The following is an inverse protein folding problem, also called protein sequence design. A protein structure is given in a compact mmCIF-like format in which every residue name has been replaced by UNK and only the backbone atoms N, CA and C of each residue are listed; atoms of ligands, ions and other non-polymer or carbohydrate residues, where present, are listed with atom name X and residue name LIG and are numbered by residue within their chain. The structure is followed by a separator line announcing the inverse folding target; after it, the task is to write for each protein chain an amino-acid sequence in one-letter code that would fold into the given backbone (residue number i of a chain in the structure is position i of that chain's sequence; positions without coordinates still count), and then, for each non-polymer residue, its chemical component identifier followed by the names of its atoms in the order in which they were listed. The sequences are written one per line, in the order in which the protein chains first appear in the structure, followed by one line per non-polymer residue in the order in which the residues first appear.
data_IF_793183748089
#
_entry.id   IF_793183748089
#
_cell.length_a   1.000
_cell.length_b   1.000
_cell.length_c   1.000
_cell.angle_alpha   90.00
_cell.angle_beta   90.00
_cell.angle_gamma   90.00
#
_symmetry.space_group_name_H-M   'P 1'
#
loop_
_entity.id
_entity.type
_entity.pdbx_description
1 polymer ?
#
# COMPACT_ATOMS: atom_id res chain seq x y z
N UNK A 1 -17.03 -26.79 14.98
CA UNK A 1 -16.06 -26.86 14.19
C UNK A 1 -15.71 -25.34 13.68
N UNK A 2 -14.58 -25.01 13.54
CA UNK A 2 -14.22 -23.20 13.36
C UNK A 2 -14.65 -23.17 11.42
N UNK A 3 -15.74 -21.89 11.57
CA UNK A 3 -16.05 -21.52 10.43
C UNK A 3 -15.19 -20.86 9.29
N UNK A 4 -14.58 -21.57 9.46
CA UNK A 4 -13.50 -20.91 8.27
C UNK A 4 -14.27 -19.46 7.23
N UNK A 5 -15.31 -19.66 6.38
CA UNK A 5 -15.61 -18.49 6.30
C UNK A 5 -15.69 -17.46 7.06
N UNK A 6 -16.65 -17.68 8.14
CA UNK A 6 -16.85 -16.36 9.11
C UNK A 6 -15.21 -15.89 9.94
N UNK A 7 -14.20 -16.77 9.52
CA UNK A 7 -13.07 -15.93 10.29
C UNK A 7 -12.23 -15.42 9.33
N UNK A 8 -12.25 -15.41 8.05
CA UNK A 8 -12.28 -14.96 6.81
C UNK A 8 -12.89 -13.46 6.67
N UNK A 9 -14.39 -13.24 6.88
CA UNK A 9 -14.92 -12.22 6.66
C UNK A 9 -14.80 -11.36 8.08
N UNK A 10 -14.76 -12.10 9.01
CA UNK A 10 -14.10 -11.10 10.49
C UNK A 10 -12.63 -10.44 10.35
N UNK A 11 -11.59 -10.79 9.25
CA UNK A 11 -10.39 -10.24 9.29
C UNK A 11 -10.34 -9.62 8.01
N UNK A 12 -11.07 -10.04 7.09
CA UNK A 12 -11.51 -9.28 5.89
C UNK A 12 -11.83 -7.76 6.46
N UNK A 13 -13.14 -7.75 7.32
CA UNK A 13 -14.19 -6.90 7.91
C UNK A 13 -13.40 -5.61 8.69
N UNK A 14 -12.09 -6.27 9.48
CA UNK A 14 -11.53 -5.62 10.51
C UNK A 14 -10.64 -4.81 9.72
N UNK A 15 -9.72 -5.45 8.49
CA UNK A 15 -8.89 -4.94 7.76
C UNK A 15 -9.69 -3.89 6.39
N UNK A 16 -10.71 -3.76 6.33
CA UNK A 16 -11.69 -3.08 5.42
C UNK A 16 -12.13 -1.61 6.41
N UNK A 17 -12.49 -1.85 7.67
CA UNK A 17 -12.81 -0.93 8.39
C UNK A 17 -11.44 0.01 8.25
N UNK A 18 -10.56 -0.69 8.80
CA UNK A 18 -9.32 0.10 9.02
C UNK A 18 -9.03 1.29 7.80
N UNK A 19 -9.27 0.56 6.94
CA UNK A 19 -8.19 1.36 5.57
C UNK A 19 -9.61 2.56 5.03
N UNK A 20 -10.90 2.23 5.56
CA UNK A 20 -11.69 2.97 5.27
C UNK A 20 -11.57 4.25 6.24
N UNK A 21 -11.24 3.69 7.47
CA UNK A 21 -11.60 4.92 8.59
C UNK A 21 -9.96 6.18 8.04
N UNK A 22 -8.82 5.33 7.33
CA UNK A 22 -7.41 5.86 7.28
C UNK A 22 -8.27 6.73 6.14
N UNK A 23 -8.76 6.28 5.03
CA UNK A 23 -9.45 7.17 3.59
C UNK A 23 -10.35 8.51 4.05
N UNK A 24 -11.00 8.11 4.89
CA UNK A 24 -11.54 9.45 5.23
C UNK A 24 -10.82 10.45 5.90
N UNK A 25 -10.15 10.41 7.10
CA UNK A 25 -9.17 10.99 7.34
C UNK A 25 -8.51 11.63 6.73
N UNK A 26 -7.62 10.99 4.97
CA UNK A 26 -7.68 11.47 4.50
C UNK A 26 -7.78 12.40 3.21
N UNK A 27 -9.45 12.28 3.31
CA UNK A 27 -10.03 13.07 2.18
C UNK A 27 -10.16 14.46 2.11
N UNK A 28 -10.17 15.23 3.67
CA UNK A 28 -10.07 16.46 3.69
C UNK A 28 -8.53 17.28 3.10
N UNK A 29 -7.56 16.46 3.42
CA UNK A 29 -6.30 16.96 3.18
C UNK A 29 -5.88 16.90 1.80
N UNK A 30 -6.19 15.75 1.13
CA UNK A 30 -6.33 15.55 -0.20
C UNK A 30 -7.40 15.89 -1.23
N UNK A 31 -7.47 17.06 -1.65
CA UNK A 31 -9.09 17.56 -2.87
C UNK A 31 -9.39 16.15 -3.20
N UNK A 32 -10.77 16.33 -3.11
CA UNK A 32 -11.49 14.62 -3.62
C UNK A 32 -11.91 15.22 -4.75
N UNK A 33 -11.02 14.08 -6.11
CA UNK A 33 -11.58 14.16 -7.31
C UNK A 33 -11.72 12.90 -7.63
N UNK A 34 -12.96 12.43 -8.86
CA UNK A 34 -13.48 11.09 -9.00
C UNK A 34 -11.69 10.29 -9.25
N UNK A 35 -10.63 10.46 -9.74
CA UNK A 35 -9.77 10.18 -10.28
C UNK A 35 -9.58 9.57 -8.85
N UNK A 36 -9.16 10.15 -7.55
CA UNK A 36 -8.40 10.04 -6.78
C UNK A 36 -8.40 8.18 -6.29
N UNK A 37 -9.29 7.61 -6.14
CA UNK A 37 -9.80 6.25 -5.88
C UNK A 37 -8.41 5.60 -7.08
N UNK A 38 -8.46 5.94 -7.91
CA UNK A 38 -7.49 5.18 -9.13
C UNK A 38 -6.32 5.32 -8.65
N UNK A 39 -5.76 6.52 -8.58
CA UNK A 39 -4.53 7.21 -8.17
C UNK A 39 -4.14 6.02 -7.00
N UNK A 40 -4.82 5.99 -5.65
CA UNK A 40 -4.65 5.12 -4.46
C UNK A 40 -4.46 3.78 -4.62
N UNK A 41 -5.41 3.07 -5.54
CA UNK A 41 -5.26 1.84 -5.91
C UNK A 41 -3.41 1.30 -6.53
N UNK A 42 -3.41 2.14 -7.15
CA UNK A 42 -1.99 2.22 -8.17
C UNK A 42 -0.97 2.24 -7.30
N UNK A 43 -1.00 3.30 -6.46
CA UNK A 43 0.58 3.00 -5.06
C UNK A 43 -0.07 1.99 -4.32
N UNK A 44 -0.99 1.42 -3.82
CA UNK A 44 -1.48 0.32 -2.89
C UNK A 44 -0.45 -0.88 -3.91
N UNK A 45 -1.36 -1.19 -4.94
CA UNK A 45 -0.12 -1.91 -5.93
C UNK A 45 1.18 -1.98 -6.06
N UNK A 46 1.67 -0.67 -6.13
CA UNK A 46 2.88 -1.13 -6.38
C UNK A 46 3.61 -1.26 -4.50
N UNK A 47 3.36 -0.82 -3.25
CA UNK A 47 3.39 -1.33 -2.65
C UNK A 47 3.11 -2.42 -1.92
N UNK A 48 2.22 -3.13 -2.53
CA UNK A 48 1.98 -4.59 -2.42
C UNK A 48 3.45 -5.47 -3.51
N UNK A 49 3.78 -5.01 -4.29
CA UNK A 49 4.48 -5.70 -5.47
C UNK A 49 6.05 -5.77 -4.65
N UNK A 50 6.44 -4.32 -4.40
CA UNK A 50 7.41 -4.36 -3.43
C UNK A 50 7.44 -4.97 -1.92
N UNK A 51 6.62 -5.27 -1.34
CA UNK A 51 6.76 -6.07 -0.46
C UNK A 51 6.75 -7.86 -0.76
N UNK A 52 6.16 -7.74 -1.46
CA UNK A 52 6.00 -9.53 -2.75
C UNK A 52 4.51 -10.03 -1.90
N UNK A 53 4.28 -10.81 -3.40
CA UNK A 53 2.85 -10.92 -3.71
C UNK A 53 2.22 -12.52 -2.93
N UNK A 54 3.30 -12.67 -1.51
CA UNK A 54 2.29 -14.13 -1.07
C UNK A 54 3.48 -13.22 0.62
N UNK A 55 3.59 -12.26 1.15
CA UNK A 55 4.40 -12.00 2.21
C UNK A 55 3.29 -11.11 2.49
N UNK A 56 2.48 -10.93 3.93
CA UNK A 56 1.48 -9.96 5.02
C UNK A 56 2.70 -9.23 5.24
N UNK A 57 3.57 -9.94 6.17
CA UNK A 57 4.89 -8.87 6.46
C UNK A 57 5.67 -7.88 5.75
N UNK A 58 5.84 -8.58 4.49
CA UNK A 58 6.26 -7.80 3.72
C UNK A 58 5.93 -6.49 3.20
N UNK A 59 4.12 -6.81 2.75
CA UNK A 59 3.09 -5.88 2.29
C UNK A 59 3.28 -4.88 3.24
N UNK A 60 3.00 -4.99 4.65
CA UNK A 60 3.02 -4.22 6.01
C UNK A 60 4.11 -3.50 6.20
N UNK A 61 5.46 -4.09 6.13
CA UNK A 61 6.83 -3.22 6.33
C UNK A 61 6.74 -2.30 4.70
N UNK A 62 6.47 -2.49 3.94
CA UNK A 62 6.87 -2.13 2.79
C UNK A 62 5.76 -0.62 2.88
N UNK A 63 4.37 -1.18 3.21
CA UNK A 63 3.31 -0.09 3.51
C UNK A 63 3.39 1.27 4.20
N UNK A 64 3.82 0.69 5.41
CA UNK A 64 4.39 1.52 6.23
C UNK A 64 5.40 2.46 5.99
N UNK A 65 6.61 2.11 5.59
CA UNK A 65 7.67 2.46 5.19
C UNK A 65 7.46 3.65 4.20
N UNK A 66 7.03 2.81 2.90
CA UNK A 66 6.49 3.77 1.65
C UNK A 66 5.45 4.85 2.01
N UNK A 67 4.63 4.39 2.58
CA UNK A 67 3.58 5.72 3.23
C UNK A 67 4.27 6.90 3.95
N UNK A 68 5.20 5.91 4.88
CA UNK A 68 5.62 7.45 5.49
C UNK A 68 6.88 8.38 4.50
N UNK A 69 7.61 7.79 3.26
CA UNK A 69 8.35 8.10 2.51
C UNK A 69 7.40 9.06 1.63
N UNK A 70 6.53 8.70 0.97
CA UNK A 70 5.31 9.11 0.15
C UNK A 70 5.33 10.36 0.97
N UNK A 71 4.33 10.66 2.41
CA UNK A 71 3.68 11.22 3.13
C UNK A 71 4.93 12.40 3.64
N UNK A 72 6.06 12.31 3.93
CA UNK A 72 7.06 13.22 3.90
C UNK A 72 7.49 13.85 2.21
N UNK A 73 7.11 13.10 1.59
CA UNK A 73 7.98 13.76 -0.23
C UNK A 73 6.81 14.50 -0.67
N UNK A 74 5.45 14.26 -0.19
CA UNK A 74 4.29 15.54 -0.53
C UNK A 74 4.94 16.92 0.37
N UNK A 75 5.06 16.58 1.46
CA UNK A 75 5.75 18.04 2.55
C UNK A 75 6.71 18.69 1.39
N UNK A 76 7.41 18.20 0.68
CA UNK A 76 8.68 19.02 0.02
C UNK A 76 7.91 19.49 -1.38
N UNK A 77 7.48 18.15 -2.10
CA UNK A 77 6.91 18.40 -3.43
C UNK A 77 6.02 17.33 -4.41
N UNK A 78 5.01 17.99 -3.66
CA UNK A 78 3.73 17.24 -4.19
C UNK A 78 3.81 16.75 -5.10
N UNK A 79 4.50 16.78 -6.60
CA UNK A 79 4.03 16.57 -7.63
C UNK A 79 5.24 14.98 -8.07
N UNK A 80 6.28 15.38 -7.09
CA UNK A 80 7.06 14.21 -7.39
C UNK A 80 6.95 13.19 -6.19
N UNK A 81 5.88 13.30 -5.26
CA UNK A 81 5.60 12.38 -4.64
C UNK A 81 5.08 10.81 -4.89
N UNK A 82 4.10 10.47 -6.44
CA UNK A 82 3.53 9.77 -6.66
C UNK A 82 4.76 9.15 -7.57
N UNK A 83 6.14 9.76 -8.37
CA UNK A 83 6.68 9.15 -9.00
C UNK A 83 7.95 8.47 -8.42
N UNK A 84 8.48 9.12 -6.92
CA UNK A 84 9.26 8.28 -5.84
C UNK A 84 8.69 7.21 -5.48
N UNK A 85 7.46 6.44 -5.92
CA UNK A 85 7.13 5.43 -5.50
C UNK A 85 7.52 4.33 -6.63
N UNK A 86 7.21 4.62 -7.97
CA UNK A 86 7.31 3.89 -8.89
C UNK A 86 8.77 4.00 -8.92
N UNK A 87 9.80 4.99 -9.16
CA UNK A 87 11.18 5.01 -8.73
C UNK A 87 11.48 3.91 -7.88
N UNK A 88 11.41 3.96 -6.60
CA UNK A 88 11.44 2.62 -5.83
C UNK A 88 10.37 1.60 -6.33
N UNK A 89 10.15 1.08 -6.75
CA UNK A 89 9.24 -0.24 -7.61
C UNK A 89 10.72 -0.84 -8.49
N UNK A 90 11.13 0.25 -9.61
CA UNK A 90 11.72 0.19 -10.57
C UNK A 90 12.96 -0.49 -9.86
N UNK A 91 13.21 0.68 -8.47
CA UNK A 91 14.93 -0.50 -8.69
C UNK A 91 14.50 -1.23 -7.33
N UNK A 92 13.70 -1.72 -6.44
CA UNK A 92 13.14 -2.94 -5.83
C UNK A 92 13.23 -4.18 -6.73
N UNK A 93 12.89 -3.78 -8.03
CA UNK A 93 12.19 -5.27 -8.86
C UNK A 93 13.33 -5.13 -9.75
N UNK A 94 14.22 -4.30 -9.50
CA UNK A 94 16.14 -4.57 -10.15
C UNK A 94 16.74 -5.46 -9.13
N UNK A 95 16.60 -4.83 -8.19
CA UNK A 95 17.11 -5.51 -6.80
C UNK A 95 16.48 -6.93 -6.31
N UNK A 96 15.21 -7.06 -6.17
CA UNK A 96 14.80 -8.42 -5.68
C UNK A 96 13.04 -8.00 -6.44
N UNK A 97 13.23 -8.74 -7.12
CA UNK A 97 12.13 -9.22 -8.42
C UNK A 97 10.80 -10.13 -8.03
N UNK A 98 11.31 -10.53 -6.49
CA UNK A 98 10.12 -11.25 -5.79
C UNK A 98 9.71 -10.39 -4.23
N UNK A 99 9.95 -9.05 -4.58
CA UNK A 99 10.05 -8.27 -3.47
C UNK A 99 10.73 -8.01 -2.27
N UNK A 100 10.72 -7.39 -1.39
CA UNK A 100 11.70 -7.54 0.03
C UNK A 100 11.84 -9.03 0.59
N UNK A 101 10.66 -9.05 0.75
CA UNK A 101 10.02 -10.45 1.56
C UNK A 101 9.39 -11.42 0.99
N UNK A 102 9.25 -11.66 -0.46
CA UNK A 102 8.53 -12.84 -1.49
C UNK A 102 9.54 -13.93 -0.84
N UNK A 103 8.64 -15.04 -0.39
CA UNK A 103 9.01 -16.32 0.04
C UNK A 103 9.06 -16.51 -1.45
N UNK A 104 10.88 -17.41 -1.23
CA UNK A 104 11.17 -18.59 -2.37
C UNK A 104 10.22 -19.88 -2.33
N UNK A 105 8.98 -19.92 -2.94
CA UNK A 105 8.69 -21.10 -2.79
C UNK A 105 9.66 -22.53 -3.01
#
# INVERSE_FOLDING_TARGET
GINVPRMLTLTYAAGVALAGFGGVLAAPIMSVDPHMGSNIVIVVFAVVVIGGMGSILGSILTGLGLGLLEGLAKAVYPEASSTVIFVAMVVVLILRPRGLMGKSA
#
